data_IF_082229168210
#
_entry.id   IF_082229168210
#
_cell.length_a   1.000
_cell.length_b   1.000
_cell.length_c   1.000
_cell.angle_alpha   90.00
_cell.angle_beta   90.00
_cell.angle_gamma   90.00
#
_symmetry.space_group_name_H-M   'P 1'
#
loop_
_entity.id
_entity.type
_entity.pdbx_description
1 polymer ?
#
# COMPACT_ATOMS: atom_id res chain seq x y z
N UNK A 1 9.61 -23.29 45.52
CA UNK A 1 8.29 -23.11 45.61
C UNK A 1 7.92 -21.30 46.00
N UNK A 2 7.04 -20.70 45.01
CA UNK A 2 6.39 -19.84 45.71
C UNK A 2 4.99 -19.32 44.18
N UNK A 3 4.41 -20.46 44.16
CA UNK A 3 3.27 -19.71 43.33
C UNK A 3 2.07 -18.37 44.58
N UNK A 4 1.85 -17.77 44.16
CA UNK A 4 0.83 -16.80 44.54
C UNK A 4 0.59 -15.56 43.86
N UNK A 5 -0.87 -14.84 43.23
CA UNK A 5 -2.28 -15.08 43.41
C UNK A 5 -2.99 -14.77 41.72
N UNK A 6 -3.93 -15.45 41.61
CA UNK A 6 -4.74 -14.54 41.12
C UNK A 6 -5.66 -13.43 41.68
N UNK A 7 -6.04 -12.31 40.74
CA UNK A 7 -6.99 -11.45 41.14
C UNK A 7 -7.51 -11.06 39.99
N UNK A 8 -8.86 -11.72 39.56
CA UNK A 8 -9.62 -10.63 39.35
C UNK A 8 -10.40 -9.97 39.62
N UNK A 9 -10.84 -8.55 38.83
CA UNK A 9 -11.54 -7.52 39.39
C UNK A 9 -12.46 -7.11 38.68
N UNK A 10 -13.78 -7.72 39.04
CA UNK A 10 -15.18 -7.72 38.29
C UNK A 10 -15.50 -6.33 39.24
N UNK A 11 -15.68 -5.57 38.89
CA UNK A 11 -17.34 -4.62 38.97
C UNK A 11 -17.17 -3.30 38.22
N UNK A 12 -18.39 -3.14 37.26
CA UNK A 12 -19.56 -2.15 37.37
C UNK A 12 -20.18 -2.67 36.17
N UNK A 13 -21.26 -2.74 36.51
CA UNK A 13 -22.47 -3.04 35.50
C UNK A 13 -23.02 -1.28 34.85
N UNK A 14 -22.97 -1.59 33.54
CA UNK A 14 -23.94 -0.88 32.67
C UNK A 14 -24.28 -1.48 31.15
N UNK A 15 -25.51 -2.27 31.01
CA UNK A 15 -26.33 -2.26 30.06
C UNK A 15 -27.68 -2.76 29.97
N UNK A 16 -28.46 -2.17 29.49
CA UNK A 16 -29.31 -1.19 28.30
C UNK A 16 -30.45 -0.43 28.74
N UNK A 17 -30.49 0.54 28.86
CA UNK A 17 -31.46 1.39 28.65
C UNK A 17 -31.78 1.48 27.39
N UNK A 18 -33.05 0.78 26.57
CA UNK A 18 -33.33 1.12 24.95
C UNK A 18 -34.11 0.63 24.22
N UNK A 19 -35.35 0.53 24.69
CA UNK A 19 -36.70 -0.48 24.17
C UNK A 19 -36.87 -0.48 23.15
N UNK A 20 -37.75 -1.87 22.56
CA UNK A 20 -38.14 -1.90 21.57
C UNK A 20 -38.32 -3.31 21.47
N UNK A 21 -39.31 -3.56 21.95
CA UNK A 21 -40.55 -4.95 22.11
C UNK A 21 -40.60 -5.77 20.41
N UNK A 22 -39.92 -6.77 20.14
CA UNK A 22 -40.64 -7.50 19.00
C UNK A 22 -40.15 -8.58 19.39
N UNK A 23 -41.80 -9.67 19.19
CA UNK A 23 -41.78 -10.95 19.77
C UNK A 23 -41.02 -12.34 20.06
N UNK A 24 -40.94 -13.57 20.58
CA UNK A 24 -40.46 -14.94 20.56
C UNK A 24 -41.02 -15.82 18.99
N UNK A 25 -39.88 -15.77 18.21
CA UNK A 25 -40.04 -16.73 16.97
C UNK A 25 -38.83 -17.75 17.15
N UNK A 26 -39.07 -18.78 17.92
CA UNK A 26 -38.09 -19.91 17.99
C UNK A 26 -38.40 -20.31 16.47
N UNK A 27 -36.86 -20.36 15.90
CA UNK A 27 -36.21 -21.17 15.10
C UNK A 27 -34.82 -20.70 14.99
N UNK A 28 -34.00 -21.90 14.79
CA UNK A 28 -32.21 -22.10 15.57
C UNK A 28 -31.31 -21.34 14.74
N UNK A 29 -30.94 -20.02 15.19
CA UNK A 29 -30.29 -19.11 14.35
C UNK A 29 -28.63 -19.33 15.09
N UNK A 30 -27.95 -20.59 14.57
CA UNK A 30 -26.79 -20.13 15.53
C UNK A 30 -26.17 -19.05 15.43
N UNK A 31 -26.26 -18.30 16.35
CA UNK A 31 -25.60 -16.74 16.42
C UNK A 31 -23.92 -17.36 16.52
N UNK A 32 -23.46 -17.18 14.95
CA UNK A 32 -22.12 -17.29 15.08
C UNK A 32 -21.13 -15.76 15.44
N UNK A 33 -20.65 -16.11 16.68
CA UNK A 33 -19.77 -14.92 17.43
C UNK A 33 -18.97 -14.54 16.11
N UNK A 34 -19.14 -13.60 16.23
CA UNK A 34 -18.13 -13.20 14.65
C UNK A 34 -16.70 -12.54 15.80
N UNK A 35 -15.51 -13.69 15.11
CA UNK A 35 -14.54 -13.72 15.69
C UNK A 35 -14.00 -12.46 15.58
N UNK A 36 -14.01 -11.15 16.88
CA UNK A 36 -13.29 -10.04 16.65
C UNK A 36 -11.89 -10.37 16.47
N UNK A 37 -11.15 -9.51 15.19
CA UNK A 37 -10.07 -9.93 14.90
C UNK A 37 -9.37 -9.18 15.89
N UNK A 38 -8.62 -9.38 16.64
CA UNK A 38 -7.05 -9.22 17.76
C UNK A 38 -6.56 -7.79 16.36
N UNK A 39 -7.14 -6.17 17.39
CA UNK A 39 -6.42 -4.83 17.49
C UNK A 39 -4.85 -5.01 16.64
N UNK A 40 -4.51 -5.24 15.63
CA UNK A 40 -3.28 -5.18 15.20
C UNK A 40 -1.99 -4.04 15.81
N UNK A 41 -1.15 -5.24 16.70
CA UNK A 41 -0.27 -4.36 17.43
C UNK A 41 0.22 -2.81 16.70
N UNK A 42 0.35 -1.54 17.24
CA UNK A 42 0.99 -0.11 16.89
C UNK A 42 2.22 -0.66 17.54
N UNK A 43 3.48 0.35 16.54
CA UNK A 43 4.33 0.72 17.33
C UNK A 43 4.79 1.77 16.80
N UNK A 44 4.78 3.13 17.92
CA UNK A 44 5.24 4.50 17.42
C UNK A 44 7.15 4.68 17.59
N UNK A 45 7.64 5.55 16.46
CA UNK A 45 8.18 5.43 16.29
C UNK A 45 9.53 6.34 16.23
N UNK A 46 10.12 7.26 16.55
CA UNK A 46 10.95 8.68 16.14
C UNK A 46 11.01 8.80 14.73
N UNK A 47 10.67 9.43 13.85
CA UNK A 47 10.88 9.75 12.13
C UNK A 47 12.50 11.13 12.45
N UNK A 48 13.53 10.15 11.78
CA UNK A 48 14.69 10.76 11.68
C UNK A 48 15.27 11.41 10.44
N UNK A 49 14.32 10.72 9.25
CA UNK A 49 14.37 11.34 8.30
C UNK A 49 13.58 10.74 6.98
N UNK A 50 13.25 11.11 6.18
CA UNK A 50 12.17 10.62 4.92
C UNK A 50 12.44 11.37 3.53
N UNK A 51 12.98 10.56 2.64
CA UNK A 51 13.66 10.98 1.21
C UNK A 51 12.48 10.36 0.13
N UNK A 52 12.38 10.56 -1.01
CA UNK A 52 12.04 10.05 -1.83
C UNK A 52 13.43 9.65 -2.64
N UNK A 53 12.79 8.13 -3.68
CA UNK A 53 14.02 7.22 -3.93
C UNK A 53 13.62 7.32 -5.59
N UNK A 54 14.67 6.91 -6.67
CA UNK A 54 14.14 6.98 -8.31
C UNK A 54 14.09 5.36 -7.82
N UNK A 55 12.85 4.90 -8.64
CA UNK A 55 12.40 3.82 -8.77
C UNK A 55 13.53 2.34 -8.69
N UNK A 56 13.53 1.62 -7.79
CA UNK A 56 14.68 0.52 -7.56
C UNK A 56 14.10 -0.61 -7.54
N UNK A 57 14.46 -1.42 -7.91
CA UNK A 57 14.11 -2.68 -7.61
C UNK A 57 14.59 -3.40 -6.52
N UNK A 58 14.38 -4.16 -5.81
CA UNK A 58 14.36 -5.01 -4.70
C UNK A 58 14.33 -6.53 -4.71
N UNK A 59 14.70 -7.54 -4.08
CA UNK A 59 14.24 -8.58 -3.65
C UNK A 59 14.36 -8.90 -2.54
N UNK A 60 13.21 -9.46 -2.19
CA UNK A 60 13.20 -10.02 -0.70
C UNK A 60 13.93 -11.13 -0.21
N UNK A 61 15.37 -11.41 0.76
CA UNK A 61 15.97 -12.20 0.84
C UNK A 61 15.29 -13.34 1.85
N UNK A 62 14.32 -12.93 2.50
CA UNK A 62 13.26 -13.79 3.05
C UNK A 62 12.06 -13.43 3.20
N UNK A 63 11.07 -14.56 4.33
CA UNK A 63 9.92 -13.87 4.30
C UNK A 63 10.12 -12.66 5.44
N UNK A 64 9.54 -11.65 4.65
CA UNK A 64 9.49 -10.21 5.51
C UNK A 64 8.00 -9.51 5.92
N UNK A 65 7.89 -8.99 7.17
CA UNK A 65 6.90 -8.15 7.26
C UNK A 65 6.60 -7.17 6.43
N UNK A 66 5.37 -7.09 5.99
CA UNK A 66 4.98 -5.73 5.30
C UNK A 66 3.89 -5.33 6.42
N UNK A 67 4.55 -3.71 6.32
CA UNK A 67 3.82 -2.63 7.49
C UNK A 67 3.15 -2.00 6.25
N UNK A 68 2.25 -0.97 7.40
CA UNK A 68 1.47 -0.20 6.90
C UNK A 68 2.17 1.38 8.05
N UNK A 69 2.26 2.71 7.66
CA UNK A 69 2.82 3.14 8.15
C UNK A 69 2.42 4.80 8.33
N UNK A 70 1.50 5.18 9.27
CA UNK A 70 1.39 6.48 9.58
C UNK A 70 1.83 7.46 10.10
N UNK A 71 1.74 8.86 9.11
CA UNK A 71 3.25 9.81 9.81
C UNK A 71 2.34 10.79 10.43
N UNK A 72 2.85 10.86 11.85
CA UNK A 72 2.29 12.21 12.16
C UNK A 72 2.28 13.53 11.22
N UNK A 73 1.07 14.42 11.59
CA UNK A 73 1.17 15.80 10.93
C UNK A 73 2.53 16.43 11.07
N UNK A 74 3.38 16.60 12.41
CA UNK A 74 4.36 17.38 12.32
C UNK A 74 5.57 16.39 11.92
N UNK A 75 5.60 15.28 11.02
CA UNK A 75 6.60 14.16 11.02
C UNK A 75 7.65 14.42 11.83
N UNK A 76 7.45 14.20 13.08
CA UNK A 76 8.23 13.88 13.97
C UNK A 76 8.20 12.20 14.27
N UNK A 77 6.80 11.42 14.59
CA UNK A 77 6.64 10.26 14.68
C UNK A 77 6.24 9.30 13.49
N UNK A 78 6.19 7.98 13.14
CA UNK A 78 5.96 7.15 12.46
C UNK A 78 5.15 6.01 13.47
N UNK A 79 4.05 5.77 13.11
CA UNK A 79 3.42 4.64 13.76
C UNK A 79 3.13 3.32 12.49
N UNK A 80 3.50 2.12 12.91
CA UNK A 80 3.83 1.36 12.01
C UNK A 80 3.19 0.01 12.54
N UNK A 81 1.78 -0.42 12.07
CA UNK A 81 1.29 -1.76 11.88
C UNK A 81 1.37 -2.57 11.05
N UNK A 82 1.52 -3.99 11.28
CA UNK A 82 1.65 -4.85 10.18
C UNK A 82 0.50 -4.72 9.82
N UNK A 83 0.73 -5.15 7.90
CA UNK A 83 -0.39 -5.06 7.34
C UNK A 83 -0.31 -6.82 6.62
N UNK A 84 0.38 -7.66 6.87
CA UNK A 84 0.59 -8.93 5.83
C UNK A 84 2.17 -9.04 6.02
N UNK A 85 2.70 -9.96 4.96
CA UNK A 85 4.15 -10.85 4.71
C UNK A 85 4.55 -10.36 3.40
N UNK A 86 5.58 -10.47 2.96
CA UNK A 86 6.18 -10.23 1.70
C UNK A 86 6.66 -11.85 1.36
N UNK A 87 6.37 -12.49 0.73
CA UNK A 87 7.20 -14.13 0.26
C UNK A 87 8.53 -13.98 -0.78
N UNK A 88 9.12 -14.09 -0.21
CA UNK A 88 10.84 -14.33 -0.59
C UNK A 88 10.38 -14.59 -1.94
N UNK A 89 11.99 -13.69 -2.72
CA UNK A 89 12.07 -14.47 -3.86
C UNK A 89 10.88 -12.94 -4.77
N UNK A 90 10.31 -12.34 -4.37
CA UNK A 90 9.19 -11.47 -5.10
C UNK A 90 10.26 -10.46 -4.90
N UNK A 91 10.10 -9.87 -6.79
CA UNK A 91 10.93 -8.25 -7.26
C UNK A 91 9.93 -7.72 -6.66
N UNK A 92 9.95 -6.80 -6.11
CA UNK A 92 9.61 -5.52 -5.60
C UNK A 92 10.47 -3.86 -5.78
N UNK A 93 9.52 -2.90 -6.12
CA UNK A 93 10.11 -1.35 -6.66
C UNK A 93 10.19 -0.68 -5.14
N UNK A 94 11.45 -0.42 -4.83
CA UNK A 94 11.40 0.90 -3.96
C UNK A 94 11.26 2.36 -4.54
N UNK A 95 10.22 3.24 -3.78
CA UNK A 95 10.01 4.85 -4.09
C UNK A 95 10.13 5.34 -3.04
N UNK A 96 10.13 5.15 -1.83
CA UNK A 96 10.45 5.95 -0.75
C UNK A 96 11.39 5.31 0.23
N UNK A 97 12.09 6.08 1.19
CA UNK A 97 12.93 5.70 2.08
C UNK A 97 13.10 6.88 2.93
N UNK A 98 12.60 6.14 4.67
CA UNK A 98 12.82 6.59 6.02
C UNK A 98 13.65 5.83 6.81
N UNK A 99 13.84 7.24 7.90
CA UNK A 99 15.11 6.49 8.52
C UNK A 99 14.53 6.38 9.89
N UNK A 100 14.03 5.45 10.82
CA UNK A 100 13.15 5.54 12.15
C UNK A 100 14.07 4.91 13.42
N UNK A 101 13.43 5.28 14.33
CA UNK A 101 14.53 5.10 15.67
C UNK A 101 13.50 4.67 16.55
N UNK A 102 14.06 3.65 17.08
CA UNK A 102 13.15 2.84 17.62
C UNK A 102 13.42 3.26 19.39
N UNK A 103 11.96 2.89 19.95
CA UNK A 103 12.94 3.17 21.78
C UNK A 103 13.28 2.37 22.19
N UNK A 104 14.30 2.85 23.27
CA UNK A 104 14.78 1.84 24.30
C UNK A 104 13.92 1.21 25.00
N UNK A 105 13.93 -0.26 25.47
CA UNK A 105 13.08 -0.64 26.67
C UNK A 105 13.93 -1.39 27.35
N UNK A 106 13.54 -1.87 28.60
CA UNK A 106 14.52 -2.28 29.70
C UNK A 106 15.31 -3.60 29.20
N UNK A 107 14.78 -4.36 28.31
CA UNK A 107 16.17 -5.41 27.68
C UNK A 107 16.49 -4.63 26.33
N UNK A 108 16.67 -3.97 25.92
CA UNK A 108 16.86 -3.57 24.45
C UNK A 108 17.12 -2.29 24.36
N UNK A 109 18.16 -1.92 23.69
CA UNK A 109 19.11 -0.58 22.79
C UNK A 109 17.84 0.22 22.03
N UNK A 110 17.75 1.26 21.58
CA UNK A 110 17.61 2.14 20.52
C UNK A 110 17.86 1.87 19.01
N UNK A 111 17.71 1.44 18.39
CA UNK A 111 18.31 1.03 16.89
C UNK A 111 18.00 2.17 15.85
N UNK A 112 18.22 2.29 15.13
CA UNK A 112 18.16 3.61 13.55
C UNK A 112 18.17 1.83 12.88
N UNK A 113 16.33 2.13 12.56
CA UNK A 113 16.45 1.26 10.81
C UNK A 113 15.84 2.27 9.97
N UNK A 114 16.44 1.71 8.89
CA UNK A 114 15.63 2.02 7.33
C UNK A 114 14.95 1.77 6.74
N UNK A 115 13.85 2.00 6.71
CA UNK A 115 12.62 1.04 6.18
C UNK A 115 12.76 2.18 4.83
N UNK A 116 12.14 0.92 3.33
CA UNK A 116 11.34 1.67 2.11
C UNK A 116 10.33 1.02 1.85
N UNK A 117 9.87 2.27 1.25
CA UNK A 117 8.12 1.71 0.83
C UNK A 117 8.21 1.03 -0.35
N UNK A 118 7.84 -0.17 -0.55
CA UNK A 118 7.60 -1.19 -1.72
C UNK A 118 6.29 -1.18 -2.35
N UNK A 119 6.39 -1.59 -3.53
CA UNK A 119 5.34 -1.58 -4.59
C UNK A 119 5.72 -3.10 -5.75
N UNK A 120 5.03 -4.24 -5.16
CA UNK A 120 5.37 -5.01 -6.84
C UNK A 120 4.74 -4.29 -7.98
N UNK A 121 4.89 -5.22 -9.42
CA UNK A 121 4.57 -4.58 -10.55
C UNK A 121 3.09 -4.42 -10.71
N UNK A 122 2.37 -5.41 -10.28
CA UNK A 122 0.80 -5.17 -10.03
C UNK A 122 -0.04 -4.60 -9.18
N UNK A 123 0.87 -4.05 -8.03
CA UNK A 123 0.69 -3.23 -7.28
C UNK A 123 -0.51 -3.81 -6.11
N UNK A 124 -0.23 -5.26 -6.57
CA UNK A 124 -1.12 -5.40 -5.29
C UNK A 124 -0.54 -6.10 -3.73
N UNK A 125 1.22 -5.93 -3.90
CA UNK A 125 1.84 -5.54 -2.48
C UNK A 125 2.12 -4.55 -2.10
N UNK A 126 1.89 -3.89 -1.67
CA UNK A 126 2.44 -2.56 -1.11
C UNK A 126 2.65 -2.20 0.73
N UNK A 127 3.75 -1.72 0.67
CA UNK A 127 4.16 -1.40 2.19
C UNK A 127 5.35 -0.85 2.59
N UNK A 128 5.70 -0.73 3.83
CA UNK A 128 7.13 -0.51 4.75
C UNK A 128 7.75 -1.23 4.72
N UNK A 129 8.94 -1.81 4.18
CA UNK A 129 9.67 -2.98 5.18
C UNK A 129 10.79 -2.50 5.51
N UNK A 130 11.53 -3.29 6.11
CA UNK A 130 12.85 -2.69 6.54
C UNK A 130 14.04 -3.08 5.69
N UNK A 131 14.91 -2.29 5.32
CA UNK A 131 15.91 -2.68 3.73
C UNK A 131 16.61 -3.77 4.07
N UNK A 132 17.23 -3.96 5.14
CA UNK A 132 18.11 -5.14 5.56
C UNK A 132 17.76 -6.49 5.25
N UNK A 133 15.93 -6.82 5.11
CA UNK A 133 15.41 -7.19 4.22
C UNK A 133 15.70 -7.54 2.95
N UNK A 134 15.81 -6.90 2.54
CA UNK A 134 15.62 -6.53 0.86
C UNK A 134 17.42 -6.49 0.35
N UNK A 135 17.60 -7.18 -0.93
CA UNK A 135 18.69 -7.18 -1.41
C UNK A 135 18.50 -6.29 -2.90
N UNK A 136 19.38 -5.65 -3.35
CA UNK A 136 18.78 -4.74 -4.66
C UNK A 136 19.53 -4.79 -5.47
N UNK A 137 18.96 -4.96 -6.92
CA UNK A 137 19.63 -5.76 -8.38
C UNK A 137 18.82 -6.87 -8.50
N UNK A 138 19.25 -8.00 -8.76
CA UNK A 138 18.56 -9.20 -9.42
C UNK A 138 18.50 -9.87 -7.96
N UNK A 139 18.21 -10.77 -8.13
CA UNK A 139 18.30 -11.71 -6.94
C UNK A 139 18.90 -12.94 -6.84
N UNK A 140 20.01 -12.21 -5.84
CA UNK A 140 21.09 -13.56 -5.39
C UNK A 140 20.53 -14.49 -4.57
N UNK A 141 20.85 -15.66 -5.56
CA UNK A 141 20.94 -17.04 -4.64
C UNK A 141 21.30 -16.55 -3.37
N UNK A 142 20.48 -16.93 -1.99
CA UNK A 142 21.28 -17.01 -0.66
C UNK A 142 22.23 -18.36 -1.04
N UNK A 143 23.24 -18.00 -0.99
CA UNK A 143 23.93 -19.04 -0.18
C UNK A 143 23.69 -19.37 1.11
N UNK A 144 23.53 -20.81 1.65
CA UNK A 144 23.33 -21.66 2.27
C UNK A 144 24.48 -21.04 3.37
N UNK A 145 24.53 -19.94 4.59
CA UNK A 145 25.44 -19.41 5.18
C UNK A 145 25.26 -21.21 6.36
N UNK A 146 26.12 -21.60 6.15
CA UNK A 146 25.99 -23.12 7.87
C UNK A 146 26.82 -21.68 8.65
N UNK A 147 25.66 -21.75 10.08
CA UNK A 147 26.71 -21.29 11.27
C UNK A 147 28.16 -21.62 11.21
N UNK A 148 28.93 -20.79 10.91
CA UNK A 148 30.44 -21.06 12.03
C UNK A 148 30.18 -20.25 13.19
N UNK A 149 30.26 -20.74 14.54
CA UNK A 149 30.13 -20.32 15.37
C UNK A 149 31.60 -19.40 15.33
N UNK A 150 31.35 -18.36 16.31
CA UNK A 150 32.68 -17.58 16.66
C UNK A 150 33.55 -18.64 17.69
N UNK A 151 34.91 -18.52 17.59
CA UNK A 151 35.86 -19.49 18.78
C UNK A 151 37.00 -18.82 18.02
N UNK A 152 37.63 -17.81 18.97
CA UNK A 152 39.10 -17.70 19.88
C UNK A 152 40.19 -16.86 18.80
N UNK A 153 40.59 -15.88 18.72
CA UNK A 153 41.48 -15.10 18.63
C UNK A 153 43.07 -16.04 19.29
N UNK A 154 43.85 -16.42 18.31
CA UNK A 154 45.36 -16.24 18.67
C UNK A 154 46.10 -15.94 17.33
N UNK A 155 46.94 -15.03 17.33
CA UNK A 155 48.10 -14.83 16.42
C UNK A 155 48.76 -15.71 15.51
N UNK A 156 49.09 -14.68 14.28
CA UNK A 156 50.36 -15.41 13.41
C UNK A 156 50.55 -14.77 12.39
N UNK A 157 51.63 -14.51 12.45
CA UNK A 157 51.85 -13.12 11.05
C UNK A 157 52.83 -13.91 10.07
N UNK A 158 52.60 -13.23 8.91
CA UNK A 158 53.35 -13.54 8.31
C UNK A 158 52.54 -12.63 7.05
N UNK A 159 52.62 -11.32 5.63
CA UNK A 159 53.99 -11.10 4.90
C UNK A 159 53.33 -11.65 3.82
N UNK A 160 52.97 -11.02 2.43
CA UNK A 160 54.01 -10.18 1.89
C UNK A 160 52.82 -9.78 0.60
N UNK A 161 53.25 -8.59 0.74
CA UNK A 161 53.29 -7.52 -0.84
C UNK A 161 52.25 -7.10 -1.84
N UNK A 162 51.75 -5.75 -1.83
CA UNK A 162 51.19 -4.78 -2.83
C UNK A 162 51.79 -5.32 -3.92
N UNK A 163 51.14 -5.12 -5.37
CA UNK A 163 51.03 -4.62 -6.04
C UNK A 163 49.86 -3.66 -6.58
N UNK A 164 50.20 -2.27 -7.10
CA UNK A 164 49.38 -1.67 -7.31
C UNK A 164 49.75 -0.96 -8.62
N UNK A 165 48.73 -0.73 -9.80
CA UNK A 165 48.33 -0.47 -10.98
C UNK A 165 47.47 0.20 -11.36
N UNK A 166 47.66 1.66 -11.84
CA UNK A 166 46.70 2.29 -12.14
C UNK A 166 46.75 2.84 -13.64
N UNK A 167 46.21 2.47 -14.52
CA UNK A 167 46.00 3.46 -15.46
C UNK A 167 44.78 3.14 -16.98
N UNK A 168 43.97 4.42 -16.89
CA UNK A 168 44.16 5.53 -17.93
C UNK A 168 44.21 5.31 -19.13
N UNK A 169 43.25 5.52 -19.99
CA UNK A 169 43.18 6.43 -21.51
C UNK A 169 42.91 4.52 -21.94
N UNK A 170 41.77 4.82 -23.34
CA UNK A 170 41.49 6.06 -24.14
C UNK A 170 40.70 5.28 -24.80
N UNK A 171 39.63 6.06 -25.39
CA UNK A 171 38.62 6.24 -26.24
C UNK A 171 38.68 5.89 -27.75
N UNK A 172 37.51 5.08 -28.06
CA UNK A 172 37.42 5.31 -30.13
C UNK A 172 36.19 3.91 -29.86
N UNK A 173 35.47 4.65 -31.49
CA UNK A 173 34.29 4.48 -31.98
C UNK A 173 34.23 3.35 -32.89
N UNK A 174 33.80 2.36 -33.28
CA UNK A 174 32.63 1.88 -34.55
C UNK A 174 32.21 1.37 -34.37
N UNK A 175 30.81 1.72 -35.59
CA UNK A 175 29.79 1.10 -35.79
C UNK A 175 28.98 0.15 -36.24
N UNK A 176 27.44 -0.37 -36.64
CA UNK A 176 26.86 -1.35 -36.91
C UNK A 176 27.42 -2.23 -37.56
N UNK A 177 26.13 -3.43 -37.08
CA UNK A 177 25.29 -4.14 -37.95
C UNK A 177 24.51 -4.98 -37.38
N UNK A 178 23.13 -5.11 -37.94
CA UNK A 178 21.99 -5.95 -37.88
C UNK A 178 21.81 -7.38 -36.79
N UNK A 179 20.73 -7.68 -36.32
CA UNK A 179 19.44 -7.95 -37.27
C UNK A 179 18.25 -8.18 -36.54
N UNK A 180 17.05 -7.17 -36.91
CA UNK A 180 15.97 -7.48 -36.34
C UNK A 180 15.09 -8.96 -36.44
N UNK A 181 14.76 -9.00 -35.17
CA UNK A 181 13.72 -9.89 -35.02
C UNK A 181 12.75 -9.90 -33.92
N UNK A 182 11.52 -9.20 -33.96
CA UNK A 182 10.39 -9.41 -33.41
C UNK A 182 10.05 -9.55 -32.16
N UNK A 183 9.95 -9.02 -31.19
CA UNK A 183 9.26 -8.81 -30.12
C UNK A 183 8.23 -7.49 -29.86
N UNK A 184 6.77 -7.56 -30.14
CA UNK A 184 5.93 -6.70 -30.26
C UNK A 184 5.15 -6.40 -28.21
N UNK A 185 6.54 -6.29 -27.50
CA UNK A 185 6.28 -6.15 -25.97
C UNK A 185 5.43 -4.97 -26.13
N UNK A 186 4.24 -5.35 -26.12
CA UNK A 186 3.13 -3.86 -25.91
C UNK A 186 3.63 -3.41 -24.18
N UNK A 187 4.54 -2.78 -24.32
CA UNK A 187 4.80 -2.06 -22.88
C UNK A 187 3.93 -0.43 -22.93
N UNK A 188 3.23 -0.99 -21.95
CA UNK A 188 2.00 -0.34 -21.26
C UNK A 188 2.76 0.73 -20.25
N UNK A 189 2.81 1.85 -21.38
CA UNK A 189 3.00 3.74 -20.35
C UNK A 189 2.59 3.77 -19.58
N UNK A 190 3.55 3.60 -18.24
CA UNK A 190 2.62 4.01 -17.33
C UNK A 190 2.55 5.55 -17.10
N UNK A 191 1.97 5.77 -18.27
CA UNK A 191 1.01 7.50 -17.99
C UNK A 191 1.21 7.67 -16.52
N UNK A 192 1.38 8.96 -15.77
CA UNK A 192 1.37 9.65 -15.10
C UNK A 192 -0.25 9.38 -15.09
N UNK A 193 -1.48 9.08 -13.73
CA UNK A 193 -2.99 8.57 -13.83
C UNK A 193 -3.14 10.21 -13.27
N UNK A 194 -3.66 10.73 -14.06
CA UNK A 194 -4.47 12.15 -14.32
C UNK A 194 -4.99 12.06 -12.85
N UNK A 195 -4.53 12.60 -12.11
CA UNK A 195 -5.15 12.98 -10.48
C UNK A 195 -5.37 14.58 -10.51
N UNK A 196 -6.55 15.08 -10.14
CA UNK A 196 -7.42 15.81 -9.79
C UNK A 196 -7.88 16.62 -8.67
N UNK A 197 -8.14 17.51 -7.97
CA UNK A 197 -8.45 17.73 -6.56
C UNK A 197 -9.38 18.79 -7.01
N UNK A 198 -10.32 18.88 -6.21
CA UNK A 198 -11.66 19.73 -6.56
C UNK A 198 -12.27 19.93 -5.09
N UNK A 199 -12.94 20.83 -4.90
CA UNK A 199 -14.04 21.52 -3.85
C UNK A 199 -15.29 20.49 -4.18
N UNK A 200 -15.36 19.63 -3.23
CA UNK A 200 -17.35 19.07 -2.86
C UNK A 200 -18.33 20.19 -2.55
N UNK A 201 -19.05 19.78 -3.08
CA UNK A 201 -20.25 20.88 -3.03
C UNK A 201 -21.93 20.21 -2.10
N UNK A 202 -21.29 18.67 -2.89
CA UNK A 202 -22.60 17.77 -1.89
C UNK A 202 -21.95 16.19 -2.31
N UNK A 203 -22.21 15.59 -1.54
CA UNK A 203 -22.30 14.08 -1.60
C UNK A 203 -23.71 13.32 -1.06
N UNK A 204 -24.44 12.83 -1.99
CA UNK A 204 -25.66 12.17 -1.61
C UNK A 204 -25.24 10.41 -2.07
N UNK A 205 -26.00 9.98 -1.12
CA UNK A 205 -26.76 8.21 -1.39
C UNK A 205 -27.97 8.23 -2.17
N UNK A 206 -27.71 7.32 -3.56
CA UNK A 206 -29.07 7.41 -4.04
C UNK A 206 -29.62 5.92 -4.12
N UNK A 207 -30.58 5.47 -4.20
CA UNK A 207 -31.58 4.55 -4.96
C UNK A 207 -30.62 3.75 -5.61
N UNK A 208 -30.33 2.70 -5.76
CA UNK A 208 -29.70 2.03 -6.86
C UNK A 208 -30.30 2.18 -8.15
N UNK A 209 -29.78 3.00 -9.15
CA UNK A 209 -30.55 3.14 -10.14
C UNK A 209 -29.80 3.21 -11.56
N UNK A 210 -30.16 2.08 -12.77
CA UNK A 210 -29.86 2.20 -13.75
C UNK A 210 -29.16 3.34 -14.62
N UNK A 211 -28.22 3.26 -15.29
CA UNK A 211 -27.62 3.75 -15.89
C UNK A 211 -27.11 3.59 -17.48
N UNK A 212 -27.18 4.19 -18.67
CA UNK A 212 -26.68 3.65 -19.77
C UNK A 212 -25.59 4.71 -20.22
N UNK A 213 -24.52 4.09 -21.39
CA UNK A 213 -23.51 4.81 -22.31
C UNK A 213 -23.66 4.57 -23.63
N UNK A 214 -23.79 5.34 -24.04
CA UNK A 214 -23.45 5.03 -25.96
C UNK A 214 -22.17 4.76 -26.21
N UNK A 215 -21.47 4.59 -27.64
CA UNK A 215 -20.54 4.12 -28.40
C UNK A 215 -19.15 4.66 -27.74
N UNK A 216 -19.15 5.82 -26.80
CA UNK A 216 -18.04 6.29 -26.47
C UNK A 216 -18.03 5.96 -24.37
N UNK A 217 -16.50 4.97 -24.43
CA UNK A 217 -16.72 4.36 -23.55
C UNK A 217 -16.41 5.55 -22.04
N UNK A 218 -17.14 5.76 -20.87
CA UNK A 218 -16.83 6.64 -19.97
C UNK A 218 -15.72 6.88 -19.00
N UNK A 219 -14.84 7.61 -19.24
CA UNK A 219 -13.50 7.27 -18.02
C UNK A 219 -14.25 7.14 -16.65
N UNK A 220 -13.94 6.15 -15.51
CA UNK A 220 -14.26 6.23 -14.02
C UNK A 220 -12.67 6.65 -13.38
N UNK A 221 -13.06 6.88 -12.16
CA UNK A 221 -11.96 7.43 -11.47
C UNK A 221 -12.15 6.95 -10.34
N UNK A 222 -11.36 6.81 -9.09
CA UNK A 222 -11.62 6.45 -7.69
C UNK A 222 -11.59 8.17 -7.16
N UNK A 223 -12.42 8.07 -6.07
CA UNK A 223 -12.37 9.09 -5.33
C UNK A 223 -11.50 8.98 -4.24
N UNK A 224 -10.70 10.11 -3.50
CA UNK A 224 -10.30 9.91 -2.02
C UNK A 224 -10.78 11.33 -1.55
N UNK A 225 -11.80 11.37 -0.38
CA UNK A 225 -11.95 12.39 0.48
C UNK A 225 -11.38 12.83 1.38
N UNK A 226 -11.43 14.03 1.66
CA UNK A 226 -10.25 14.64 3.18
C UNK A 226 -11.51 14.12 3.99
N UNK A 227 -11.04 14.04 5.53
CA UNK A 227 -11.28 13.99 6.50
C UNK A 227 -12.91 14.90 7.02
N UNK A 228 -12.92 15.97 6.58
CA UNK A 228 -13.98 16.82 6.55
C UNK A 228 -14.87 16.86 5.43
N UNK A 229 -14.37 16.20 4.55
CA UNK A 229 -15.58 15.87 3.43
C UNK A 229 -15.65 17.71 2.66
N UNK A 230 -13.93 18.39 2.77
CA UNK A 230 -14.39 19.83 1.80
C UNK A 230 -13.81 19.39 0.78
N UNK A 231 -13.26 18.63 0.26
CA UNK A 231 -12.17 18.13 -0.63
C UNK A 231 -12.31 16.59 -0.94
N UNK A 232 -12.27 16.38 -2.25
CA UNK A 232 -12.02 15.41 -3.44
C UNK A 232 -11.40 15.24 -4.44
N UNK A 233 -10.14 14.01 -4.16
CA UNK A 233 -9.39 14.06 -5.19
C UNK A 233 -9.64 12.90 -6.07
N UNK A 234 -10.37 12.67 -7.61
CA UNK A 234 -10.66 12.03 -8.22
C UNK A 234 -9.25 11.65 -9.21
N UNK A 235 -8.90 10.07 -9.14
CA UNK A 235 -7.85 9.52 -10.10
C UNK A 235 -8.31 8.32 -11.27
N UNK A 236 -8.04 8.78 -12.35
CA UNK A 236 -8.43 8.02 -13.20
C UNK A 236 -7.92 6.88 -13.59
N UNK A 237 -9.11 5.79 -13.51
CA UNK A 237 -8.62 4.22 -13.27
C UNK A 237 -8.56 4.08 -14.65
N UNK A 238 -9.53 4.01 -15.48
CA UNK A 238 -9.80 3.25 -16.61
C UNK A 238 -10.85 3.83 -17.84
N UNK A 239 -11.05 3.01 -18.26
CA UNK A 239 -12.99 3.34 -19.09
C UNK A 239 -13.37 2.14 -18.67
N UNK A 240 -14.62 2.48 -18.85
CA UNK A 240 -15.44 1.22 -18.36
C UNK A 240 -15.42 0.29 -19.62
N UNK A 241 -15.98 -0.72 -19.52
CA UNK A 241 -16.13 -1.10 -19.87
C UNK A 241 -17.46 -1.13 -21.72
N UNK A 242 -17.32 -1.59 -22.71
CA UNK A 242 -18.17 -1.51 -23.30
C UNK A 242 -19.71 -2.10 -23.54
N UNK A 243 -20.81 -1.24 -24.23
CA UNK A 243 -22.32 -1.52 -23.73
C UNK A 243 -23.09 -1.91 -22.77
N UNK A 244 -22.86 -1.53 -21.45
CA UNK A 244 -23.34 -2.43 -20.24
C UNK A 244 -24.45 -0.82 -19.38
N UNK A 245 -25.85 -1.77 -19.01
CA UNK A 245 -26.47 -1.19 -18.17
C UNK A 245 -25.34 -1.12 -17.12
N UNK A 246 -25.20 0.35 -16.15
CA UNK A 246 -24.51 0.44 -15.09
C UNK A 246 -25.30 1.20 -13.35
N UNK A 247 -24.89 0.28 -12.58
CA UNK A 247 -25.80 0.82 -11.38
C UNK A 247 -25.14 2.07 -11.05
N UNK A 248 -25.35 2.89 -10.26
CA UNK A 248 -25.10 4.26 -9.48
C UNK A 248 -25.85 4.05 -8.66
N UNK A 249 -25.06 4.12 -7.08
CA UNK A 249 -25.63 4.31 -5.97
C UNK A 249 -25.20 5.31 -4.79
N UNK A 250 -24.49 6.44 -5.87
CA UNK A 250 -24.11 7.63 -5.16
C UNK A 250 -23.92 8.58 -6.10
N UNK A 251 -23.91 10.06 -5.77
CA UNK A 251 -23.48 10.96 -6.54
C UNK A 251 -22.56 12.11 -5.94
N UNK A 252 -21.80 12.49 -6.40
CA UNK A 252 -21.34 13.94 -6.33
C UNK A 252 -21.02 14.78 -6.50
N UNK A 253 -21.18 16.24 -6.26
CA UNK A 253 -20.98 17.34 -7.12
C UNK A 253 -19.38 18.06 -6.89
N UNK A 254 -19.07 18.46 -7.22
CA UNK A 254 -17.55 18.95 -7.27
C UNK A 254 -17.81 20.75 -8.03
N UNK A 255 -16.89 21.42 -7.82
CA UNK A 255 -16.13 22.56 -7.99
C UNK A 255 -15.15 22.36 -9.28
N UNK A 256 -15.70 22.83 -10.22
CA UNK A 256 -14.43 22.97 -11.71
C UNK A 256 -14.32 24.13 -11.90
N UNK A 257 -13.60 25.27 -11.41
CA UNK A 257 -13.27 26.32 -11.53
C UNK A 257 -14.85 27.36 -11.35
N UNK A 258 -15.00 27.65 -12.40
CA UNK A 258 -16.53 28.43 -11.91
C UNK A 258 -17.78 27.65 -12.46
N UNK A 259 -17.50 26.28 -12.75
CA UNK A 259 -18.79 25.46 -12.91
C UNK A 259 -19.00 24.03 -11.78
N UNK A 260 -19.94 23.78 -11.47
CA UNK A 260 -20.01 22.39 -10.66
C UNK A 260 -20.54 21.35 -11.78
N UNK A 261 -20.14 20.37 -11.22
CA UNK A 261 -19.65 18.99 -12.03
C UNK A 261 -20.50 17.94 -11.64
N UNK A 262 -21.20 17.08 -11.71
CA UNK A 262 -21.60 15.66 -10.92
C UNK A 262 -20.82 14.72 -11.55
N UNK A 263 -20.99 13.69 -10.98
CA UNK A 263 -20.10 12.67 -10.72
C UNK A 263 -21.10 11.38 -10.03
N UNK A 264 -21.58 10.35 -10.66
CA UNK A 264 -22.30 9.18 -10.31
C UNK A 264 -21.19 7.96 -10.03
N UNK A 265 -20.90 7.71 -8.54
CA UNK A 265 -20.36 6.25 -8.38
C UNK A 265 -20.76 5.26 -9.03
N UNK A 266 -20.54 4.25 -9.73
CA UNK A 266 -20.84 3.21 -10.80
C UNK A 266 -20.72 2.35 -9.70
N UNK A 267 -21.12 1.12 -10.17
CA UNK A 267 -20.54 0.02 -9.72
C UNK A 267 -20.75 -1.61 -10.94
N UNK A 268 -20.34 -2.11 -11.18
CA UNK A 268 -20.00 -3.03 -12.38
C UNK A 268 -19.64 -3.92 -11.53
N UNK A 269 -18.98 -5.45 -12.61
CA UNK A 269 -18.29 -7.07 -11.78
C UNK A 269 -16.79 -6.66 -12.32
N UNK A 270 -16.39 -5.54 -13.27
CA UNK A 270 -14.91 -5.41 -13.68
C UNK A 270 -14.90 -4.02 -13.15
N UNK A 271 -15.75 -3.04 -12.69
CA UNK A 271 -15.55 -1.83 -12.72
C UNK A 271 -16.32 -0.97 -11.26
N UNK A 272 -15.21 -0.21 -10.88
CA UNK A 272 -16.14 0.77 -9.77
C UNK A 272 -15.25 2.02 -9.62
N UNK A 273 -16.18 3.43 -9.71
CA UNK A 273 -15.54 4.83 -9.64
C UNK A 273 -17.05 5.30 -9.86
N UNK A 274 -16.21 6.43 -9.40
CA UNK A 274 -17.12 7.98 -10.16
C UNK A 274 -16.95 8.16 -11.73
N UNK A 275 -17.98 8.02 -12.42
CA UNK A 275 -18.33 8.88 -13.61
C UNK A 275 -18.75 10.11 -13.88
N UNK A 276 -18.32 10.47 -14.81
CA UNK A 276 -19.34 11.88 -15.12
C UNK A 276 -20.96 11.83 -15.75
N UNK A 277 -21.50 12.34 -14.81
CA UNK A 277 -22.93 12.03 -14.93
C UNK A 277 -23.39 12.43 -16.69
N UNK A 278 -23.30 13.55 -16.92
CA UNK A 278 -22.97 13.92 -18.54
C UNK A 278 -22.39 12.74 -19.51
N UNK A 279 -21.50 11.69 -19.13
CA UNK A 279 -21.72 10.47 -19.64
C UNK A 279 -22.92 9.50 -19.77
N UNK A 280 -23.56 9.80 -19.09
CA UNK A 280 -24.29 8.45 -18.21
C UNK A 280 -25.83 8.86 -19.01
N UNK A 281 -26.58 7.95 -19.47
CA UNK A 281 -28.25 8.39 -19.37
C UNK A 281 -28.58 7.63 -18.78
N UNK A 282 -29.45 8.51 -17.91
CA UNK A 282 -30.79 7.50 -17.01
C UNK A 282 -31.89 6.88 -17.21
N UNK A 283 -32.78 6.02 -16.69
CA UNK A 283 -33.41 4.92 -17.30
C UNK A 283 -33.47 4.09 -18.27
N UNK A 284 -34.54 3.72 -18.28
CA UNK A 284 -34.63 2.36 -19.71
C UNK A 284 -34.01 2.46 -21.30
N UNK A 285 -33.06 2.04 -21.59
CA UNK A 285 -32.50 1.87 -23.21
C UNK A 285 -33.25 0.81 -23.69
#
# INVERSE_FOLDING_TARGET
MKKVAMVAAAAAMVLPLGLGAIAPVNTGVTTVYAATKKAAKKTTLTLLSSKTLKKTAYHAKRQAALNKALFAADKATVTISKKGVLTPKTTVYATKKIVVKTRATKTTKAKTLTCVYVKSANGKVKGWIALDQLTKGKAVATKKTTKKTNAKKTTKKAATKKALTKKTAKKDTVAATAAAKVAKKTTKKTTKKATKTYQLVSAKKLKKTAYHYTTKRPAYFTGKFAADRSVVTLSKKGVLPAKKTVYATKAITVKQGKKTVKYLYVTTKKAKGFVLASALTAGKF
#
